data_IF_559491497906
#
_entry.id   IF_559491497906
#
_cell.length_a   1.000
_cell.length_b   1.000
_cell.length_c   1.000
_cell.angle_alpha   90.00
_cell.angle_beta   90.00
_cell.angle_gamma   90.00
#
_symmetry.space_group_name_H-M   'P 1'
#
loop_
_entity.id
_entity.type
_entity.pdbx_description
1 polymer ?
#
# COMPACT_ATOMS: atom_id res chain seq x y z
N UNK A 1 53.05 20.97 -4.96
CA UNK A 1 52.00 21.31 -3.36
C UNK A 1 50.44 21.40 -4.40
N UNK A 2 50.24 21.40 -5.52
CA UNK A 2 48.67 21.41 -5.69
C UNK A 2 48.46 20.25 -6.00
N UNK A 3 49.67 19.23 -6.86
CA UNK A 3 48.88 18.06 -7.14
C UNK A 3 48.39 16.82 -6.01
N UNK A 4 48.86 17.49 -4.81
CA UNK A 4 47.58 16.91 -3.43
C UNK A 4 46.66 17.12 -3.04
N UNK A 5 46.14 18.46 -3.39
CA UNK A 5 45.03 18.95 -3.14
C UNK A 5 44.16 18.61 -4.14
N UNK A 6 44.54 18.45 -5.84
CA UNK A 6 43.79 17.95 -6.36
C UNK A 6 43.24 16.30 -6.14
N UNK A 7 44.27 15.73 -5.39
CA UNK A 7 43.80 14.51 -5.60
C UNK A 7 43.05 14.17 -4.06
N UNK A 8 43.24 14.75 -2.82
CA UNK A 8 42.26 15.02 -2.03
C UNK A 8 40.95 14.79 -2.09
N UNK A 9 40.80 16.17 -3.42
CA UNK A 9 39.38 16.50 -3.38
C UNK A 9 38.48 15.45 -4.10
N UNK A 10 39.61 14.87 -5.42
CA UNK A 10 38.75 14.21 -5.86
C UNK A 10 38.36 12.71 -5.35
N UNK A 11 39.07 12.33 -3.95
CA UNK A 11 39.27 11.08 -3.04
C UNK A 11 37.75 11.64 -2.08
N UNK A 12 37.71 12.56 -2.00
CA UNK A 12 36.44 12.94 -1.24
C UNK A 12 35.19 12.84 -1.95
N UNK A 13 35.39 13.54 -2.90
CA UNK A 13 34.28 13.66 -3.90
C UNK A 13 33.71 12.22 -4.32
N UNK A 14 34.49 11.12 -4.82
CA UNK A 14 34.29 9.73 -4.68
C UNK A 14 33.75 8.87 -3.63
N UNK A 15 34.14 9.65 -2.05
CA UNK A 15 33.96 8.97 -0.93
C UNK A 15 32.35 9.73 -0.76
N UNK A 16 32.26 10.61 -0.72
CA UNK A 16 30.87 11.10 -0.81
C UNK A 16 29.87 10.19 -1.70
N UNK A 17 30.21 9.90 -3.13
CA UNK A 17 29.25 9.54 -4.42
C UNK A 17 29.31 8.27 -3.76
N UNK A 18 30.20 7.47 -2.99
CA UNK A 18 30.01 5.71 -2.60
C UNK A 18 29.17 5.88 -1.49
N UNK A 19 29.31 6.98 -0.04
CA UNK A 19 28.63 7.21 0.45
C UNK A 19 27.09 7.29 0.16
N UNK A 20 27.03 7.99 -0.95
CA UNK A 20 25.37 8.74 -1.64
C UNK A 20 25.16 7.26 -1.85
N UNK A 21 25.52 6.61 -2.94
CA UNK A 21 25.56 4.84 -3.40
C UNK A 21 24.72 4.37 -2.35
N UNK A 22 25.20 3.87 -0.97
CA UNK A 22 25.40 3.02 0.08
C UNK A 22 24.01 3.50 0.55
N UNK A 23 23.49 4.88 0.94
CA UNK A 23 22.47 5.18 1.65
C UNK A 23 21.09 4.80 0.98
N UNK A 24 21.53 5.10 -0.50
CA UNK A 24 20.10 4.65 -1.32
C UNK A 24 19.92 3.44 -1.83
N UNK A 25 21.18 2.42 -1.45
CA UNK A 25 21.49 1.26 -1.70
C UNK A 25 20.33 0.21 -0.31
N UNK A 26 20.71 1.24 0.93
CA UNK A 26 20.33 0.61 2.38
C UNK A 26 18.89 1.28 2.44
N UNK A 27 18.50 2.72 1.80
CA UNK A 27 17.05 2.64 1.90
C UNK A 27 16.30 1.79 0.86
N UNK A 28 16.39 1.16 -0.06
CA UNK A 28 15.92 0.08 -1.08
C UNK A 28 15.66 -1.10 -0.67
N UNK A 29 17.06 -1.43 0.37
CA UNK A 29 17.54 -2.83 0.54
C UNK A 29 16.32 -2.89 2.02
N UNK A 30 15.79 -1.85 2.79
CA UNK A 30 14.83 -1.70 4.32
C UNK A 30 13.30 -1.72 3.87
N UNK A 31 13.43 -0.82 2.29
CA UNK A 31 12.22 -1.01 2.03
C UNK A 31 11.78 -2.53 1.54
N UNK A 32 12.57 -3.32 1.27
CA UNK A 32 12.65 -4.67 0.64
C UNK A 32 12.06 -5.60 1.50
N UNK A 33 12.81 -5.37 1.97
CA UNK A 33 12.92 -6.19 3.75
C UNK A 33 11.81 -5.79 4.76
N UNK A 34 10.77 -4.45 4.82
CA UNK A 34 9.78 -4.40 5.32
C UNK A 34 8.64 -4.77 4.24
N UNK A 35 8.76 -4.87 3.14
CA UNK A 35 7.57 -5.00 1.95
C UNK A 35 7.87 -6.92 2.32
N UNK A 36 8.51 -7.66 2.38
CA UNK A 36 8.99 -9.26 2.63
C UNK A 36 8.11 -9.33 3.95
N UNK A 37 8.85 -9.02 5.09
CA UNK A 37 7.87 -9.26 6.42
C UNK A 37 6.38 -8.93 5.86
N UNK A 38 5.73 -7.84 5.74
CA UNK A 38 4.52 -7.86 5.18
C UNK A 38 3.26 -8.90 4.31
N UNK A 39 4.18 -9.36 3.92
CA UNK A 39 3.79 -10.39 2.72
C UNK A 39 3.63 -11.61 3.26
N UNK A 40 4.87 -11.85 3.97
CA UNK A 40 4.51 -13.39 4.77
C UNK A 40 3.67 -12.99 6.21
N UNK A 41 3.41 -11.81 6.66
CA UNK A 41 2.39 -11.44 7.58
C UNK A 41 1.75 -12.37 6.75
N UNK A 42 0.54 -11.84 5.56
CA UNK A 42 -0.22 -11.99 5.23
C UNK A 42 -0.60 -13.05 4.28
N UNK A 43 0.76 -13.90 3.74
CA UNK A 43 0.37 -15.45 3.57
C UNK A 43 0.33 -16.35 4.86
N UNK A 44 0.75 -15.93 6.11
CA UNK A 44 0.91 -16.87 7.18
C UNK A 44 -1.09 -16.59 7.89
N UNK A 45 -1.47 -15.17 7.80
CA UNK A 45 -2.77 -14.75 8.17
C UNK A 45 -3.82 -16.11 7.21
N UNK A 46 -3.41 -15.50 5.72
CA UNK A 46 -4.39 -16.47 4.41
C UNK A 46 -4.42 -17.79 4.94
N UNK A 47 -3.02 -18.34 5.51
CA UNK A 47 -3.33 -20.05 5.60
C UNK A 47 -3.72 -20.25 7.05
N UNK A 48 -3.65 -19.52 7.73
CA UNK A 48 -4.55 -19.64 9.11
C UNK A 48 -5.99 -19.93 9.32
N UNK A 49 -6.57 -20.73 10.42
CA UNK A 49 -8.07 -20.76 10.30
C UNK A 49 -9.10 -19.47 10.78
N UNK A 50 -8.41 -18.38 11.10
CA UNK A 50 -9.04 -17.31 11.70
C UNK A 50 -9.53 -16.80 10.48
N UNK A 51 -8.54 -16.97 9.26
CA UNK A 51 -8.45 -15.90 7.69
C UNK A 51 -9.89 -17.21 7.48
N UNK A 52 -10.04 -18.37 7.48
CA UNK A 52 -11.36 -19.08 7.05
C UNK A 52 -12.38 -18.96 8.08
N UNK A 53 -12.31 -18.48 9.06
CA UNK A 53 -13.79 -18.48 10.07
C UNK A 53 -14.14 -16.60 9.47
N UNK A 54 -13.33 -15.92 9.45
CA UNK A 54 -13.65 -14.53 8.93
C UNK A 54 -14.27 -14.51 7.27
N UNK A 55 -13.86 -15.98 6.61
CA UNK A 55 -14.62 -15.56 5.11
C UNK A 55 -15.70 -16.46 5.38
N UNK A 56 -16.00 -17.71 6.16
CA UNK A 56 -17.23 -18.24 6.35
C UNK A 56 -18.41 -17.06 7.13
N UNK A 57 -17.50 -15.91 7.54
CA UNK A 57 -18.75 -15.35 7.87
C UNK A 57 -19.34 -14.31 7.36
N UNK A 58 -18.31 -13.31 6.54
CA UNK A 58 -18.49 -12.66 5.48
C UNK A 58 -18.86 -12.95 4.26
N UNK A 59 -18.09 -13.90 3.61
CA UNK A 59 -18.21 -14.09 2.28
C UNK A 59 -19.19 -15.74 1.90
N UNK A 60 -18.93 -16.32 2.67
CA UNK A 60 -19.53 -17.88 2.76
C UNK A 60 -20.92 -18.15 3.27
N UNK A 61 -21.45 -16.86 4.34
CA UNK A 61 -22.51 -16.87 4.92
C UNK A 61 -22.89 -18.15 5.44
N UNK A 62 -21.66 -18.36 6.19
CA UNK A 62 -21.91 -19.93 7.09
C UNK A 62 -22.59 -19.08 8.39
N UNK A 63 -23.01 -20.18 9.14
CA UNK A 63 -24.17 -20.08 10.08
C UNK A 63 -23.15 -21.05 11.54
N UNK A 64 -23.18 -20.54 12.66
CA UNK A 64 -22.45 -21.60 13.36
C UNK A 64 -23.43 -21.59 14.65
N UNK A 65 -23.33 -23.15 15.30
CA UNK A 65 -24.40 -23.76 16.60
C UNK A 65 -25.33 -22.11 17.27
N UNK A 66 -26.20 -21.61 16.98
CA UNK A 66 -26.64 -20.22 17.76
C UNK A 66 -26.96 -19.34 17.04
N UNK A 67 -26.15 -19.48 15.95
CA UNK A 67 -26.53 -17.82 15.20
C UNK A 67 -28.41 -18.28 14.59
N UNK A 68 -28.79 -16.78 14.53
CA UNK A 68 -30.24 -16.92 13.86
C UNK A 68 -29.61 -15.40 13.01
N UNK A 69 -29.97 -16.74 11.27
CA UNK A 69 -30.41 -15.80 10.14
C UNK A 69 -30.85 -14.93 10.20
N UNK A 70 -30.91 -13.33 10.59
CA UNK A 70 -31.54 -12.62 9.98
C UNK A 70 -31.62 -11.98 8.54
N UNK A 71 -32.61 -11.99 7.90
CA UNK A 71 -32.77 -11.50 6.46
C UNK A 71 -34.09 -10.28 6.76
N UNK A 72 -33.06 -9.10 6.64
CA UNK A 72 -34.10 -7.95 6.76
C UNK A 72 -35.23 -7.98 5.46
N UNK A 73 -36.17 -7.98 5.88
CA UNK A 73 -37.55 -7.40 5.07
C UNK A 73 -37.82 -5.80 4.98
N UNK A 74 -37.90 -5.85 4.20
CA UNK A 74 -38.07 -3.93 4.17
C UNK A 74 -39.73 -4.13 4.48
N UNK A 75 -40.26 -3.10 5.24
CA UNK A 75 -41.64 -3.18 5.73
C UNK A 75 -42.45 -2.87 4.45
N UNK A 76 -43.69 -3.04 4.28
CA UNK A 76 -44.13 -3.07 3.20
C UNK A 76 -44.95 -1.31 3.42
N UNK A 77 -44.25 -0.78 2.57
CA UNK A 77 -44.46 0.85 2.30
C UNK A 77 -43.50 1.78 3.06
N UNK A 78 -42.27 1.19 3.51
CA UNK A 78 -40.99 1.81 3.55
C UNK A 78 -40.23 2.35 2.25
N UNK A 79 -40.50 3.71 1.86
CA UNK A 79 -39.06 4.07 1.04
C UNK A 79 -37.98 3.15 1.15
N UNK A 80 -37.11 2.71 0.22
CA UNK A 80 -36.34 2.06 -0.23
C UNK A 80 -34.97 2.76 0.75
N UNK A 81 -34.48 1.75 1.14
CA UNK A 81 -32.93 2.27 1.99
C UNK A 81 -31.88 3.10 0.72
N UNK A 82 -31.90 4.23 0.63
CA UNK A 82 -31.15 5.13 -0.28
C UNK A 82 -29.76 4.62 0.86
N UNK A 83 -28.75 3.86 0.16
CA UNK A 83 -27.44 3.48 0.48
C UNK A 83 -26.93 4.79 -0.39
N UNK A 84 -26.33 5.38 0.80
CA UNK A 84 -25.73 6.87 -0.28
C UNK A 84 -24.39 5.89 -0.72
N UNK A 85 -24.48 5.82 -2.00
CA UNK A 85 -23.43 5.46 -2.78
C UNK A 85 -22.53 5.99 -2.48
N UNK A 86 -21.28 5.20 -1.94
CA UNK A 86 -19.84 5.78 -1.71
C UNK A 86 -19.36 6.71 -2.67
N UNK A 87 -19.10 7.91 -2.49
CA UNK A 87 -18.38 8.87 -3.26
C UNK A 87 -17.10 8.06 -4.22
N UNK A 88 -17.35 8.54 -5.51
CA UNK A 88 -16.38 7.59 -6.27
C UNK A 88 -15.03 7.97 -5.56
N UNK A 89 -13.95 6.67 -5.34
CA UNK A 89 -12.53 7.75 -4.66
C UNK A 89 -12.06 8.31 -6.15
N UNK A 90 -11.28 9.52 -5.69
CA UNK A 90 -10.95 10.17 -7.28
C UNK A 90 -9.99 9.47 -8.26
N UNK A 91 -10.30 8.97 -9.16
CA UNK A 91 -9.27 8.46 -10.29
C UNK A 91 -8.08 8.85 -10.09
N UNK A 92 -6.99 7.68 -9.55
CA UNK A 92 -5.72 8.48 -9.77
C UNK A 92 -5.76 9.12 -11.23
N UNK A 93 -4.85 10.32 -11.09
CA UNK A 93 -4.00 10.68 -12.07
C UNK A 93 -2.91 9.63 -12.88
N UNK A 94 -3.07 9.43 -14.11
CA UNK A 94 -2.15 8.92 -14.56
C UNK A 94 -0.90 9.66 -14.85
N UNK A 95 0.32 9.19 -14.76
CA UNK A 95 1.66 9.26 -14.82
C UNK A 95 1.85 10.87 -15.76
N UNK A 96 1.21 10.37 -16.83
CA UNK A 96 1.18 11.55 -18.23
C UNK A 96 0.36 13.00 -17.89
N UNK A 97 -0.82 12.94 -17.16
CA UNK A 97 -1.37 13.33 -16.15
C UNK A 97 -1.06 14.59 -15.92
N UNK A 98 0.03 14.15 -14.74
CA UNK A 98 0.49 14.36 -13.77
C UNK A 98 1.58 15.82 -14.24
N UNK A 99 2.39 15.18 -15.43
CA UNK A 99 3.72 15.89 -16.18
C UNK A 99 2.99 16.74 -17.03
N UNK A 100 2.04 16.47 -17.60
CA UNK A 100 1.19 17.95 -18.23
C UNK A 100 0.80 19.14 -17.14
N UNK A 101 0.20 19.10 -16.24
CA UNK A 101 -0.57 19.40 -15.34
C UNK A 101 0.76 20.48 -14.49
N UNK A 102 2.14 19.83 -14.44
CA UNK A 102 3.51 20.30 -14.14
C UNK A 102 4.13 21.58 -14.56
N UNK A 103 3.82 20.91 -16.30
CA UNK A 103 4.34 21.67 -17.47
C UNK A 103 3.38 23.00 -18.19
N UNK A 104 2.56 22.79 -17.57
CA UNK A 104 1.04 23.24 -18.93
C UNK A 104 0.69 24.23 -17.78
N UNK A 105 -0.04 23.90 -16.74
CA UNK A 105 -1.13 24.68 -15.74
C UNK A 105 -0.18 25.54 -14.92
N UNK A 106 -0.01 26.61 -15.58
CA UNK A 106 0.35 28.38 -15.12
C UNK A 106 -0.91 29.06 -16.01
#
# INVERSE_FOLDING_TARGET
>A
MILFIIEFNSRLEELNRLNEQREQVRAIATKAMQTQIALQTQVAYAGSTDAVEEWARTEGHYIQEGDQPVIPLGIPGSDPVIVNTPEPAPTPMQNWEIWWTLFFDE
#
